data_IF_803760627731
#
_entry.id   IF_803760627731
#
_cell.length_a   1.000
_cell.length_b   1.000
_cell.length_c   1.000
_cell.angle_alpha   90.00
_cell.angle_beta   90.00
_cell.angle_gamma   90.00
#
_symmetry.space_group_name_H-M   'P 1'
#
loop_
_entity.id
_entity.type
_entity.pdbx_description
1 polymer ?
#
# COMPACT_ATOMS: atom_id res chain seq x y z
N UNK A 1 29.02 37.84 -2.04
CA UNK A 1 28.69 36.31 -1.99
C UNK A 1 27.26 35.93 -1.36
N UNK A 2 26.09 35.87 -2.44
CA UNK A 2 24.94 35.97 -2.59
C UNK A 2 24.18 34.99 -1.98
N UNK A 3 23.52 34.63 -1.10
CA UNK A 3 22.95 33.34 -0.83
C UNK A 3 21.52 33.46 -1.72
N UNK A 4 21.18 32.14 -2.39
CA UNK A 4 19.66 32.68 -2.91
C UNK A 4 18.67 31.56 -2.20
N UNK A 5 18.16 32.26 -1.72
CA UNK A 5 16.62 30.94 -1.14
C UNK A 5 16.23 30.43 -2.16
N UNK A 6 16.07 29.15 -2.02
CA UNK A 6 14.96 28.14 -2.86
C UNK A 6 13.98 28.00 -1.97
N UNK A 7 12.82 28.96 -2.47
CA UNK A 7 11.62 28.29 -2.03
C UNK A 7 10.85 26.73 -2.23
N UNK A 8 10.82 26.05 -1.36
CA UNK A 8 10.17 24.74 -1.78
C UNK A 8 8.52 25.02 -1.88
N UNK A 9 7.85 24.95 -2.86
CA UNK A 9 6.70 25.04 -3.28
C UNK A 9 6.16 23.65 -2.72
N UNK A 10 5.21 23.78 -1.66
CA UNK A 10 4.10 22.46 -1.37
C UNK A 10 3.18 22.44 -2.85
N UNK A 11 3.44 21.86 -3.30
CA UNK A 11 1.69 20.96 -4.36
C UNK A 11 1.15 20.28 -3.74
N UNK A 12 -0.29 20.42 -2.78
CA UNK A 12 -1.14 19.60 -2.64
C UNK A 12 -1.90 19.12 -3.96
N UNK A 13 -1.40 17.87 -3.91
CA UNK A 13 -2.32 16.69 -4.74
C UNK A 13 -3.18 15.52 -4.01
N UNK A 14 -4.68 16.60 -4.67
CA UNK A 14 -5.99 16.01 -4.24
C UNK A 14 -6.07 14.65 -4.96
N UNK A 15 -5.79 13.26 -3.91
CA UNK A 15 -5.85 12.37 -4.51
C UNK A 15 -7.50 12.13 -4.46
N UNK A 16 -8.11 11.91 -5.93
CA UNK A 16 -9.47 11.33 -5.88
C UNK A 16 -9.52 9.90 -5.88
N UNK A 17 -10.57 10.01 -4.75
CA UNK A 17 -10.76 8.35 -4.72
C UNK A 17 -11.65 8.00 -5.64
N UNK A 18 -11.48 7.24 -6.99
CA UNK A 18 -12.74 6.33 -8.03
C UNK A 18 -13.16 5.25 -6.93
N UNK A 19 -14.65 5.32 -7.09
CA UNK A 19 -15.23 4.19 -7.10
C UNK A 19 -15.32 3.22 -7.53
N UNK A 20 -15.16 1.77 -7.01
CA UNK A 20 -14.64 0.49 -8.15
C UNK A 20 -15.80 0.04 -7.86
N UNK A 21 -16.72 -0.42 -9.11
CA UNK A 21 -17.56 -1.19 -9.07
C UNK A 21 -17.58 -2.58 -9.55
N UNK A 22 -18.05 -3.61 -8.59
CA UNK A 22 -17.87 -4.82 -8.76
C UNK A 22 -19.06 -5.70 -8.98
N UNK A 23 -18.70 -6.26 -10.90
CA UNK A 23 -19.36 -6.82 -11.24
C UNK A 23 -19.32 -8.39 -11.31
N UNK A 24 -21.07 -9.26 -10.48
CA UNK A 24 -21.25 -10.44 -10.77
C UNK A 24 -20.99 -11.48 -11.90
N UNK A 25 -20.18 -12.28 -11.66
CA UNK A 25 -20.50 -13.45 -12.44
C UNK A 25 -21.22 -14.09 -12.57
N UNK A 26 -22.40 -14.32 -13.22
CA UNK A 26 -23.49 -15.81 -13.77
C UNK A 26 -22.80 -17.09 -13.69
N UNK A 27 -23.09 -17.65 -13.00
CA UNK A 27 -23.10 -19.14 -12.67
C UNK A 27 -23.46 -19.64 -13.98
N UNK A 28 -23.09 -20.70 -14.15
CA UNK A 28 -23.51 -21.84 -15.54
C UNK A 28 -24.06 -23.37 -14.64
N UNK A 29 -25.15 -23.49 -14.78
CA UNK A 29 -25.84 -24.66 -14.73
C UNK A 29 -25.07 -26.01 -14.74
N UNK A 30 -24.63 -26.61 -14.11
CA UNK A 30 -24.08 -28.25 -14.96
C UNK A 30 -24.97 -29.08 -14.81
N UNK A 31 -25.51 -30.35 -15.24
CA UNK A 31 -26.57 -31.64 -15.10
C UNK A 31 -25.79 -32.02 -14.76
N UNK A 32 -26.45 -32.68 -13.71
CA UNK A 32 -26.38 -34.25 -12.45
C UNK A 32 -26.58 -35.36 -13.74
N UNK A 33 -26.02 -36.34 -13.55
CA UNK A 33 -26.26 -37.79 -13.91
C UNK A 33 -25.73 -38.50 -12.90
N UNK A 34 -26.43 -39.27 -12.44
CA UNK A 34 -26.64 -40.21 -11.14
C UNK A 34 -25.42 -41.53 -11.76
N UNK A 35 -24.67 -42.34 -10.83
CA UNK A 35 -24.45 -43.32 -10.91
C UNK A 35 -24.21 -43.84 -9.19
N UNK A 36 -25.11 -44.49 -8.60
CA UNK A 36 -25.11 -45.07 -7.43
C UNK A 36 -24.25 -46.72 -7.09
N UNK A 37 -23.54 -46.28 -6.49
CA UNK A 37 -22.49 -47.75 -6.41
C UNK A 37 -21.82 -47.79 -4.47
N UNK A 38 -22.61 -47.99 -4.06
CA UNK A 38 -22.01 -48.15 -2.63
C UNK A 38 -21.12 -49.66 -2.34
N UNK A 39 -20.13 -48.82 -1.98
CA UNK A 39 -18.91 -49.56 -1.36
C UNK A 39 -18.63 -48.75 0.11
N UNK A 40 -19.53 -49.46 1.04
CA UNK A 40 -18.77 -49.24 2.64
C UNK A 40 -17.49 -49.65 2.90
N UNK A 41 -16.07 -48.48 2.63
CA UNK A 41 -15.07 -48.55 3.49
C UNK A 41 -15.13 -48.00 4.22
N UNK A 42 -14.51 -48.29 5.77
CA UNK A 42 -14.29 -47.73 6.82
C UNK A 42 -13.37 -47.22 6.67
N UNK A 43 -12.44 -47.08 5.57
CA UNK A 43 -11.31 -45.98 5.58
C UNK A 43 -11.71 -44.21 5.72
N UNK A 44 -13.11 -44.24 5.33
CA UNK A 44 -13.70 -42.65 5.00
C UNK A 44 -13.43 -41.95 6.75
N UNK A 45 -13.55 -42.05 7.51
CA UNK A 45 -13.41 -41.48 8.73
C UNK A 45 -12.10 -40.47 8.66
N UNK A 46 -10.64 -41.19 7.96
CA UNK A 46 -9.33 -40.38 8.06
C UNK A 46 -9.03 -39.56 6.81
N UNK A 47 -10.33 -39.77 5.60
CA UNK A 47 -9.76 -38.78 4.77
C UNK A 47 -10.96 -37.21 4.78
N UNK A 48 -11.74 -37.57 5.75
CA UNK A 48 -12.64 -36.13 6.38
C UNK A 48 -11.63 -35.22 6.85
N UNK A 49 -10.93 -35.82 7.69
CA UNK A 49 -10.53 -35.05 8.55
C UNK A 49 -9.10 -34.92 8.17
N UNK A 50 -8.60 -35.45 6.43
CA UNK A 50 -7.29 -34.75 5.85
C UNK A 50 -8.42 -33.46 4.97
N UNK A 51 -9.02 -33.61 4.91
CA UNK A 51 -10.00 -32.78 3.80
C UNK A 51 -10.51 -31.65 4.40
N UNK A 52 -11.14 -31.71 6.00
CA UNK A 52 -11.29 -30.37 6.81
C UNK A 52 -9.98 -29.49 6.95
N UNK A 53 -8.47 -29.76 6.72
CA UNK A 53 -7.70 -29.35 6.76
C UNK A 53 -6.69 -28.73 5.97
N UNK A 54 -7.54 -28.78 4.65
CA UNK A 54 -6.41 -29.01 3.11
C UNK A 54 -7.32 -27.16 3.01
N UNK A 55 -8.52 -26.20 3.46
CA UNK A 55 -8.48 -24.91 3.84
C UNK A 55 -7.59 -24.46 4.39
N UNK A 56 -6.05 -23.98 4.56
CA UNK A 56 -5.25 -23.65 5.49
C UNK A 56 -5.88 -22.33 4.75
N UNK A 57 -6.60 -21.12 5.38
CA UNK A 57 -6.61 -19.65 4.29
C UNK A 57 -5.65 -18.84 4.37
N UNK A 58 -5.90 -19.20 2.98
CA UNK A 58 -4.53 -18.08 2.42
C UNK A 58 -4.52 -16.39 3.15
N UNK A 59 -3.75 -16.24 4.12
CA UNK A 59 -3.09 -15.12 4.58
C UNK A 59 -3.22 -13.85 3.89
N UNK A 60 -1.76 -14.11 2.72
CA UNK A 60 -1.08 -13.25 1.63
C UNK A 60 -0.67 -13.47 0.40
N UNK A 61 -1.50 -13.48 -0.28
CA UNK A 61 -1.17 -14.11 -1.65
C UNK A 61 -1.48 -16.10 -1.13
N UNK A 62 0.34 -17.00 -1.51
CA UNK A 62 0.23 -17.84 -1.28
C UNK A 62 0.33 -18.40 0.25
N UNK A 63 0.81 -17.55 1.28
CA UNK A 63 1.00 -17.61 2.30
C UNK A 63 0.23 -17.85 3.29
N UNK A 64 0.50 -18.60 4.47
CA UNK A 64 -0.15 -18.78 5.35
C UNK A 64 0.06 -18.14 6.75
N UNK A 65 -0.85 -17.66 7.91
CA UNK A 65 0.26 -16.63 8.50
C UNK A 65 1.30 -17.45 9.51
N UNK A 66 1.30 -18.25 9.12
CA UNK A 66 2.66 -19.23 9.65
C UNK A 66 3.79 -19.06 9.12
N UNK A 67 3.57 -19.51 7.66
CA UNK A 67 4.27 -19.50 6.47
C UNK A 67 4.79 -17.85 6.58
N UNK A 68 4.41 -16.76 6.54
CA UNK A 68 4.43 -15.60 6.74
C UNK A 68 5.37 -15.14 7.90
N UNK A 69 5.01 -15.93 9.07
CA UNK A 69 6.11 -15.05 10.48
C UNK A 69 6.93 -16.00 10.91
N UNK A 70 6.85 -17.44 9.94
CA UNK A 70 8.53 -18.21 10.43
C UNK A 70 9.33 -17.89 9.27
N UNK A 71 8.92 -16.77 7.96
CA UNK A 71 10.33 -16.20 7.16
C UNK A 71 10.66 -17.63 6.35
N UNK A 72 10.79 -18.49 6.33
CA UNK A 72 11.42 -19.50 5.70
C UNK A 72 10.69 -19.78 4.02
N UNK A 73 9.48 -19.48 3.55
CA UNK A 73 8.54 -19.42 2.48
C UNK A 73 8.60 -18.23 1.81
N UNK A 74 9.70 -18.66 0.41
CA UNK A 74 8.88 -17.80 -0.40
C UNK A 74 7.58 -17.47 -1.09
N UNK A 75 7.11 -15.86 -1.12
CA UNK A 75 6.19 -15.41 -1.76
C UNK A 75 6.32 -15.76 -3.22
N UNK A 76 5.10 -15.85 -3.65
CA UNK A 76 4.80 -15.82 -4.76
C UNK A 76 3.75 -15.10 -5.19
N UNK A 77 4.10 -13.79 -5.94
CA UNK A 77 2.75 -12.81 -6.19
C UNK A 77 2.60 -13.25 -7.02
N UNK A 78 0.60 -13.25 -6.98
CA UNK A 78 0.27 -13.10 -8.16
C UNK A 78 0.33 -12.05 -9.72
N UNK A 79 -0.11 -12.40 -10.98
CA UNK A 79 -0.32 -11.68 -11.90
C UNK A 79 -0.91 -10.55 -11.85
N UNK A 80 -1.86 -10.45 -10.85
CA UNK A 80 -2.47 -9.18 -10.45
C UNK A 80 -2.04 -8.25 -9.39
N UNK A 81 -1.02 -8.94 -8.71
CA UNK A 81 -0.19 -8.37 -7.56
C UNK A 81 1.10 -7.78 -8.36
N UNK A 82 1.62 -8.39 -9.12
CA UNK A 82 2.74 -7.78 -9.69
C UNK A 82 2.54 -6.71 -10.55
N UNK A 83 1.41 -6.47 -11.54
CA UNK A 83 0.67 -5.79 -12.19
C UNK A 83 0.42 -4.08 -10.85
N UNK A 84 -0.15 -4.66 -9.91
CA UNK A 84 -0.39 -3.44 -8.52
C UNK A 84 0.79 -2.79 -8.66
N UNK A 85 2.32 -3.38 -7.73
CA UNK A 85 3.22 -2.89 -7.64
C UNK A 85 3.82 -2.68 -8.78
N UNK A 86 3.81 -2.91 -9.93
CA UNK A 86 4.70 -2.14 -11.51
C UNK A 86 3.86 -0.81 -11.28
N UNK A 87 2.52 -0.75 -11.06
CA UNK A 87 1.66 0.37 -11.47
C UNK A 87 1.85 1.58 -10.85
N UNK A 88 2.01 1.09 -9.47
CA UNK A 88 2.00 1.72 -7.92
C UNK A 88 3.32 2.31 -8.16
N UNK A 89 4.79 1.39 -8.39
CA UNK A 89 6.04 1.63 -8.36
C UNK A 89 6.46 3.01 -9.84
N UNK A 90 5.58 2.90 -10.54
CA UNK A 90 5.65 3.94 -11.91
C UNK A 90 4.86 5.03 -11.45
N UNK A 91 3.74 5.09 -10.76
CA UNK A 91 2.36 6.55 -10.28
C UNK A 91 3.71 7.22 -9.08
N UNK A 92 4.02 6.26 -8.38
CA UNK A 92 4.71 6.95 -7.36
C UNK A 92 6.33 7.52 -7.54
N UNK A 93 6.77 6.77 -8.53
CA UNK A 93 8.17 6.58 -9.15
C UNK A 93 8.92 6.65 -7.97
N UNK A 94 8.85 5.23 -7.65
CA UNK A 94 9.13 4.19 -6.32
C UNK A 94 9.84 2.84 -7.19
N UNK A 95 11.67 2.71 -6.26
CA UNK A 95 12.16 1.70 -6.90
C UNK A 95 13.35 1.52 -5.44
N UNK A 96 14.03 0.60 -5.88
CA UNK A 96 14.92 -0.49 -4.95
C UNK A 96 16.01 0.85 -4.66
N UNK A 97 16.24 1.28 -5.59
CA UNK A 97 17.17 2.92 -4.68
C UNK A 97 16.79 3.87 -3.89
N UNK A 98 15.35 4.24 -4.58
CA UNK A 98 13.90 5.35 -4.19
C UNK A 98 12.81 4.87 -3.64
N UNK A 99 13.23 3.99 -1.98
CA UNK A 99 12.17 3.14 -1.66
C UNK A 99 11.09 4.53 -1.41
N UNK A 100 9.86 3.30 -1.18
CA UNK A 100 8.71 4.45 -0.70
C UNK A 100 8.50 4.67 0.60
N UNK A 101 7.84 5.82 1.27
CA UNK A 101 8.12 6.22 2.62
C UNK A 101 7.10 4.86 3.47
N UNK A 102 7.08 5.08 4.38
CA UNK A 102 6.16 4.22 5.53
C UNK A 102 4.49 3.97 5.06
N UNK A 103 4.31 5.18 4.82
CA UNK A 103 2.51 5.75 4.39
C UNK A 103 2.52 5.00 2.99
N UNK A 104 3.50 5.11 1.99
CA UNK A 104 3.63 4.67 0.48
C UNK A 104 3.56 3.15 0.58
N UNK A 105 4.35 2.31 0.99
CA UNK A 105 4.44 0.98 1.54
C UNK A 105 2.99 0.74 2.39
N UNK A 106 2.62 1.10 3.42
CA UNK A 106 1.07 0.61 3.97
C UNK A 106 0.04 0.96 2.39
N UNK A 107 0.25 2.06 1.75
CA UNK A 107 -1.13 2.44 0.41
C UNK A 107 -0.54 1.01 -0.46
N UNK A 108 0.37 0.82 -0.69
CA UNK A 108 0.57 -0.42 -1.64
C UNK A 108 0.45 -2.05 -0.83
N UNK A 109 0.93 -1.91 0.66
CA UNK A 109 0.20 -3.34 0.57
C UNK A 109 -1.27 -3.27 1.26
N UNK A 110 -2.46 -1.89 1.57
CA UNK A 110 -3.58 -2.16 0.92
C UNK A 110 -4.28 -2.52 -0.48
N UNK A 111 -3.71 -2.08 -0.95
CA UNK A 111 -3.24 -1.94 -2.46
C UNK A 111 -3.54 -3.81 -3.04
N UNK A 112 -2.77 -4.50 -2.17
CA UNK A 112 -2.77 -5.88 -2.49
C UNK A 112 -3.16 -6.62 -1.80
N UNK A 113 -4.34 -6.14 -0.74
CA UNK A 113 -5.25 -6.73 -0.06
C UNK A 113 -4.75 -7.68 1.29
N UNK A 114 -3.91 -6.96 1.52
CA UNK A 114 -3.36 -7.30 2.92
C UNK A 114 -4.12 -7.22 4.22
N UNK A 115 -4.34 -8.30 5.36
CA UNK A 115 -5.29 -8.17 6.07
C UNK A 115 -5.32 -6.85 6.92
N UNK A 116 -6.53 -6.17 7.00
CA UNK A 116 -6.49 -4.88 7.88
C UNK A 116 -6.31 -5.21 9.31
N UNK A 117 -6.73 -6.64 9.70
CA UNK A 117 -6.29 -7.01 11.37
C UNK A 117 -5.22 -7.77 11.44
N UNK A 118 -4.27 -7.23 10.39
CA UNK A 118 -3.11 -8.68 10.65
C UNK A 118 -1.88 -7.50 11.70
N UNK A 119 -1.39 -8.92 12.40
CA UNK A 119 -0.61 -7.94 13.53
C UNK A 119 0.78 -7.65 12.84
N UNK A 120 1.09 -6.48 13.55
CA UNK A 120 2.64 -5.87 13.72
C UNK A 120 3.71 -6.78 12.69
N UNK A 121 3.78 -8.21 13.57
CA UNK A 121 4.99 -9.13 13.12
C UNK A 121 4.48 -9.42 11.39
N UNK A 122 2.92 -9.59 11.34
CA UNK A 122 2.69 -10.02 10.15
C UNK A 122 2.51 -8.91 8.55
N UNK A 123 2.33 -7.73 9.61
CA UNK A 123 2.55 -6.51 8.23
C UNK A 123 3.99 -6.24 8.07
N UNK A 124 4.85 -6.42 9.47
CA UNK A 124 6.48 -5.95 8.77
C UNK A 124 6.98 -7.00 7.73
N UNK A 125 6.51 -8.31 8.20
CA UNK A 125 6.88 -9.60 7.07
C UNK A 125 5.84 -9.71 5.95
N UNK A 126 5.28 -8.86 5.59
CA UNK A 126 4.41 -8.65 4.52
C UNK A 126 5.27 -7.41 3.78
N UNK A 127 5.20 -6.23 4.46
CA UNK A 127 6.32 -5.57 3.53
C UNK A 127 7.48 -5.27 3.36
N UNK A 128 8.36 -6.34 4.04
CA UNK A 128 9.60 -6.93 3.80
C UNK A 128 9.25 -7.50 2.43
N UNK A 129 8.25 -8.35 2.30
CA UNK A 129 8.26 -9.45 1.12
C UNK A 129 8.23 -8.37 -0.18
N UNK A 130 7.18 -7.64 0.31
CA UNK A 130 6.52 -6.23 -1.05
C UNK A 130 8.20 -5.57 -1.53
N UNK A 131 8.58 -5.28 -0.60
CA UNK A 131 9.93 -4.59 -0.80
C UNK A 131 11.12 -5.38 -1.31
N UNK A 132 11.20 -6.68 -1.07
CA UNK A 132 12.14 -8.00 -2.05
C UNK A 132 11.10 -7.40 -3.77
N UNK A 133 9.84 -7.42 -3.73
CA UNK A 133 9.15 -7.77 -4.83
C UNK A 133 9.55 -7.06 -5.92
N UNK A 134 9.63 -5.34 -5.07
CA UNK A 134 9.52 -3.87 -6.17
C UNK A 134 11.35 -4.12 -6.50
N UNK A 135 12.26 -4.80 -5.37
CA UNK A 135 13.70 -5.03 -6.39
C UNK A 135 13.61 -5.64 -7.81
N UNK A 136 13.13 -6.98 -7.46
CA UNK A 136 12.72 -7.78 -8.19
C UNK A 136 12.05 -7.56 -9.75
N UNK A 137 10.92 -6.95 -9.45
CA UNK A 137 9.86 -7.61 -10.82
C UNK A 137 9.87 -5.30 -11.10
N UNK A 138 10.55 -4.56 -10.19
CA UNK A 138 10.76 -3.62 -10.78
C UNK A 138 12.33 -2.75 -11.27
N UNK A 139 13.21 -2.97 -10.11
CA UNK A 139 14.19 -2.37 -10.38
C UNK A 139 15.36 -3.40 -11.33
N UNK A 140 15.21 -4.56 -10.58
CA UNK A 140 16.18 -5.46 -11.68
C UNK A 140 15.54 -6.07 -12.62
N UNK A 141 14.45 -5.67 -12.83
CA UNK A 141 13.74 -6.41 -14.02
C UNK A 141 14.05 -6.15 -15.28
N UNK A 142 14.70 -7.03 -16.34
CA UNK A 142 15.97 -6.16 -17.76
C UNK A 142 14.69 -6.19 -18.25
N UNK A 143 13.89 -6.41 -18.67
CA UNK A 143 12.15 -6.22 -19.43
C UNK A 143 11.73 -4.69 -19.29
N UNK A 144 12.14 -4.16 -17.69
CA UNK A 144 11.48 -3.00 -17.46
C UNK A 144 12.66 -1.85 -18.01
N UNK A 145 12.49 -1.13 -19.31
CA UNK A 145 12.64 0.08 -19.87
C UNK A 145 12.51 1.44 -19.76
N UNK A 146 11.59 1.35 -18.37
CA UNK A 146 10.81 2.77 -18.25
C UNK A 146 11.94 3.45 -17.20
N UNK A 147 12.05 2.21 -16.15
CA UNK A 147 13.06 2.50 -15.17
C UNK A 147 14.69 3.03 -15.40
N UNK A 148 15.24 3.92 -15.27
CA UNK A 148 16.85 3.98 -15.22
C UNK A 148 17.45 4.39 -13.64
N UNK A 149 17.99 3.61 -12.88
CA UNK A 149 18.69 3.47 -11.60
C UNK A 149 20.08 4.23 -11.64
N UNK A 150 20.62 5.29 -11.90
CA UNK A 150 21.99 5.70 -12.06
C UNK A 150 22.88 6.26 -10.34
N UNK A 151 23.86 5.70 -10.39
CA UNK A 151 24.35 6.86 -9.02
C UNK A 151 24.92 8.18 -9.74
N UNK A 152 24.42 8.79 -9.00
CA UNK A 152 25.67 10.89 -9.45
C UNK A 152 26.71 10.60 -8.90
N UNK A 153 27.42 11.48 -9.13
CA UNK A 153 28.67 11.87 -8.97
C UNK A 153 29.05 12.16 -7.72
N UNK A 154 27.99 12.32 -6.45
CA UNK A 154 27.99 12.45 -4.93
C UNK A 154 27.85 10.93 -4.54
N UNK A 155 27.96 9.80 -5.37
CA UNK A 155 27.17 8.76 -4.57
C UNK A 155 25.70 8.56 -4.27
N UNK A 156 24.73 9.58 -4.54
CA UNK A 156 23.41 9.45 -4.68
C UNK A 156 22.63 8.39 -5.62
N UNK A 157 21.48 7.94 -5.74
CA UNK A 157 20.87 7.30 -6.83
C UNK A 157 19.97 8.12 -6.58
N UNK A 158 20.31 8.53 -8.19
CA UNK A 158 19.83 8.89 -9.20
C UNK A 158 18.41 7.91 -10.69
N UNK A 159 16.83 7.93 -9.78
CA UNK A 159 16.20 7.36 -9.89
C UNK A 159 14.86 7.91 -10.76
N UNK A 160 14.98 7.80 -12.45
CA UNK A 160 14.50 8.29 -13.21
C UNK A 160 12.97 7.79 -13.95
N UNK A 161 12.21 7.74 -14.17
CA UNK A 161 11.27 7.37 -14.86
C UNK A 161 10.86 7.90 -16.11
N UNK A 162 10.48 6.93 -17.63
CA UNK A 162 10.01 7.55 -18.73
C UNK A 162 8.57 7.84 -18.45
N UNK A 163 8.23 8.57 -19.50
CA UNK A 163 6.66 9.37 -20.07
C UNK A 163 5.61 8.20 -19.95
N UNK A 164 6.02 7.43 -20.63
CA UNK A 164 5.60 6.04 -21.32
C UNK A 164 5.20 5.04 -20.57
N UNK A 165 5.81 5.27 -18.91
CA UNK A 165 5.37 4.53 -18.01
C UNK A 165 4.07 4.88 -17.36
N UNK A 166 3.33 6.01 -18.01
CA UNK A 166 1.89 6.06 -17.36
C UNK A 166 0.98 5.50 -18.23
N UNK A 167 1.75 4.57 -19.37
CA UNK A 167 0.43 3.72 -19.60
C UNK A 167 0.13 2.52 -18.76
N UNK A 168 0.91 2.26 -17.70
CA UNK A 168 1.11 0.87 -17.38
C UNK A 168 -0.09 1.57 -15.97
N UNK A 169 -1.01 3.03 -16.35
CA UNK A 169 -1.52 3.72 -14.83
C UNK A 169 -2.59 3.20 -14.91
N UNK A 170 -2.90 2.87 -16.73
CA UNK A 170 -4.65 2.32 -17.60
C UNK A 170 -5.52 1.29 -16.92
N UNK A 171 -6.55 1.05 -16.64
CA UNK A 171 -7.23 -0.23 -16.00
C UNK A 171 -7.01 -1.09 -16.66
N UNK A 172 -6.50 -1.02 -18.22
CA UNK A 172 -6.79 -2.06 -19.14
C UNK A 172 -5.08 -2.53 -19.76
N UNK A 173 -4.63 -2.14 -18.85
CA UNK A 173 -3.13 -2.42 -18.96
C UNK A 173 -2.97 -3.95 -18.49
N UNK A 174 -1.84 -5.02 -19.41
CA UNK A 174 -1.79 -5.87 -19.39
C UNK A 174 -0.29 -6.84 -18.63
N UNK A 175 0.13 -5.33 -18.15
CA UNK A 175 1.41 -6.28 -17.13
C UNK A 175 2.45 -6.06 -17.94
N UNK A 176 2.67 -5.57 -19.51
CA UNK A 176 3.96 -5.92 -20.19
C UNK A 176 4.71 -4.58 -19.52
N UNK A 177 5.91 -4.58 -20.03
CA UNK A 177 6.14 -3.68 -18.67
C UNK A 177 7.61 -2.81 -20.21
N UNK A 178 7.63 -3.72 -21.24
CA UNK A 178 8.53 -3.38 -22.27
C UNK A 178 7.85 -2.30 -22.96
N UNK A 179 8.90 -1.53 -23.62
CA UNK A 179 8.45 0.27 -24.31
C UNK A 179 7.50 -0.18 -25.86
N UNK A 180 6.39 -0.32 -25.44
CA UNK A 180 5.45 -0.23 -26.90
C UNK A 180 6.01 0.19 -28.03
N UNK A 181 5.55 -0.55 -29.18
CA UNK A 181 6.13 -0.03 -30.67
C UNK A 181 5.76 1.10 -30.56
N UNK A 182 4.65 1.57 -30.34
CA UNK A 182 3.87 2.75 -30.44
C UNK A 182 4.52 4.44 -29.65
N UNK A 183 4.99 3.84 -28.77
CA UNK A 183 6.12 5.27 -28.08
C UNK A 183 6.50 6.50 -28.70
N UNK A 184 5.52 7.74 -28.55
CA UNK A 184 5.89 9.08 -29.27
C UNK A 184 7.30 9.54 -28.56
N UNK A 185 7.39 10.45 -29.44
CA UNK A 185 8.80 11.11 -29.55
C UNK A 185 8.78 11.82 -27.56
N UNK A 186 7.51 12.92 -27.32
CA UNK A 186 7.47 13.01 -26.24
C UNK A 186 7.26 12.45 -24.55
N UNK A 187 6.62 11.13 -25.03
CA UNK A 187 6.38 9.95 -24.14
C UNK A 187 8.23 9.00 -23.59
N UNK A 188 9.42 9.63 -24.76
CA UNK A 188 11.01 8.88 -24.52
C UNK A 188 11.43 10.15 -23.68
N UNK A 189 10.70 11.02 -23.18
CA UNK A 189 11.08 12.00 -22.07
C UNK A 189 10.48 11.56 -20.61
N UNK A 190 12.14 11.83 -20.01
CA UNK A 190 11.94 11.31 -18.20
C UNK A 190 10.89 12.45 -17.59
N UNK A 191 10.23 11.80 -16.95
CA UNK A 191 9.55 12.17 -16.11
C UNK A 191 10.22 12.83 -15.04
N UNK A 192 9.75 14.17 -14.21
CA UNK A 192 10.58 14.80 -13.19
C UNK A 192 11.00 13.84 -12.24
N UNK A 193 12.04 13.70 -11.75
CA UNK A 193 12.87 12.65 -10.55
C UNK A 193 12.18 13.34 -8.99
N UNK A 194 11.78 12.57 -8.27
CA UNK A 194 11.54 12.75 -7.22
C UNK A 194 13.21 12.19 -6.58
N UNK A 195 13.56 13.31 -5.22
CA UNK A 195 14.33 13.33 -4.61
C UNK A 195 14.23 11.78 -3.74
N UNK A 196 15.82 11.56 -3.38
CA UNK A 196 15.26 10.61 -2.10
C UNK A 196 14.75 10.70 -1.06
N UNK A 197 13.55 9.75 -0.54
CA UNK A 197 12.59 9.95 0.14
C UNK A 197 13.19 9.59 1.64
N UNK A 198 14.31 8.87 1.86
CA UNK A 198 14.59 8.58 3.20
C UNK A 198 15.98 7.71 2.64
N UNK A 199 16.16 7.27 4.12
CA UNK A 199 17.63 6.45 4.36
C UNK A 199 17.50 4.48 4.83
N UNK A 200 15.78 4.46 5.38
CA UNK A 200 15.63 3.27 5.55
C UNK A 200 16.29 1.98 5.35
N UNK A 201 16.83 1.16 5.40
CA UNK A 201 16.85 -0.28 5.40
C UNK A 201 15.53 -0.73 5.05
N UNK A 202 15.33 -2.16 4.03
CA UNK A 202 14.13 -2.57 3.56
C UNK A 202 13.89 -3.07 5.47
N UNK A 203 14.45 -3.44 6.04
CA UNK A 203 13.97 -3.84 7.92
C UNK A 203 12.93 -2.72 8.17
N UNK A 204 14.02 -1.54 8.65
CA UNK A 204 13.25 -0.66 8.77
C UNK A 204 12.19 0.36 8.55
N UNK A 205 12.59 0.03 7.05
CA UNK A 205 10.86 0.51 6.86
C UNK A 205 9.75 -0.09 6.60
N UNK A 206 10.08 -1.67 6.92
CA UNK A 206 8.73 -2.53 7.00
C UNK A 206 8.26 -2.47 8.60
N UNK A 207 9.16 -2.01 9.64
CA UNK A 207 8.84 -1.94 10.85
C UNK A 207 8.45 -0.42 10.89
N UNK A 208 8.98 0.16 10.34
CA UNK A 208 8.30 2.07 10.67
C UNK A 208 6.95 2.14 9.83
N UNK A 209 6.65 0.98 8.83
CA UNK A 209 5.29 0.94 8.10
C UNK A 209 4.22 -0.03 8.99
N UNK A 210 4.84 -0.87 10.15
CA UNK A 210 3.86 -1.61 10.52
C UNK A 210 3.54 -0.62 11.44
N UNK A 211 4.13 -0.28 12.06
CA UNK A 211 3.97 1.37 13.60
C UNK A 211 3.19 2.06 12.90
N UNK A 212 3.40 2.59 11.90
CA UNK A 212 2.14 3.42 11.67
C UNK A 212 0.84 3.04 11.47
N UNK A 213 0.51 1.16 10.77
CA UNK A 213 -0.56 0.86 10.46
C UNK A 213 -0.95 0.68 11.87
N UNK A 214 -0.15 0.26 12.82
CA UNK A 214 -1.10 -0.26 14.45
C UNK A 214 -1.58 1.60 14.92
N UNK A 215 -0.42 2.58 14.71
CA UNK A 215 -1.24 3.86 15.09
C UNK A 215 -2.61 4.41 14.27
N UNK A 216 -2.77 3.93 13.41
CA UNK A 216 -3.87 4.19 12.35
C UNK A 216 -5.35 3.23 13.09
N UNK A 217 -5.00 2.00 13.03
CA UNK A 217 -5.74 1.41 13.88
C UNK A 217 -6.29 1.55 15.33
N UNK A 218 -5.18 2.04 16.38
CA UNK A 218 -5.81 2.44 17.38
C UNK A 218 -6.46 3.44 17.54
N UNK A 219 -6.17 4.60 16.91
CA UNK A 219 -6.96 5.82 16.28
C UNK A 219 -8.66 5.24 15.99
N UNK A 220 -8.72 4.29 14.99
CA UNK A 220 -10.10 3.76 14.64
C UNK A 220 -10.67 3.17 15.87
N UNK A 221 -10.10 2.71 16.35
CA UNK A 221 -10.42 1.91 17.95
C UNK A 221 -11.24 2.91 18.79
N UNK A 222 -10.66 4.49 18.94
CA UNK A 222 -10.69 5.45 19.95
C UNK A 222 -12.01 6.43 19.31
N UNK A 223 -11.80 6.24 17.75
CA UNK A 223 -12.83 6.94 17.63
C UNK A 223 -14.32 6.54 17.41
N UNK A 224 -14.39 5.09 17.29
CA UNK A 224 -15.84 4.45 17.42
C UNK A 224 -16.32 4.30 18.82
N UNK A 225 -14.77 4.91 20.10
CA UNK A 225 -16.10 4.77 21.44
C UNK A 225 -16.96 5.82 21.70
N UNK A 226 -16.21 6.92 20.92
CA UNK A 226 -17.07 8.27 21.09
C UNK A 226 -18.41 8.78 20.72
N UNK A 227 -18.29 8.10 20.05
CA UNK A 227 -19.65 8.28 19.10
C UNK A 227 -20.63 7.28 19.39
N UNK A 228 -20.53 6.58 20.71
CA UNK A 228 -21.63 5.02 21.28
C UNK A 228 -21.60 6.13 22.49
N UNK A 229 -20.73 7.40 22.56
CA UNK A 229 -21.00 7.94 24.14
C UNK A 229 -21.65 9.08 24.39
N UNK A 230 -22.39 9.65 23.00
CA UNK A 230 -22.75 11.02 22.83
C UNK A 230 -24.37 10.85 23.11
N UNK A 231 -25.11 9.26 22.89
CA UNK A 231 -26.19 9.31 23.01
C UNK A 231 -27.17 9.45 24.38
N UNK A 232 -27.16 10.80 25.16
CA UNK A 232 -28.47 10.62 26.17
C UNK A 232 -28.26 11.89 27.22
N UNK A 233 -27.02 12.80 27.24
CA UNK A 233 -27.19 13.77 28.20
C UNK A 233 -27.18 14.95 27.46
N UNK A 234 -29.15 15.03 27.31
CA UNK A 234 -30.02 15.90 26.98
C UNK A 234 -29.54 17.14 28.29
N UNK A 235 -28.31 18.08 28.22
CA UNK A 235 -28.07 19.00 29.08
C UNK A 235 -29.09 19.84 29.38
N UNK A 236 -30.30 20.26 29.67
CA UNK A 236 -31.13 21.16 30.36
C UNK A 236 -30.43 22.26 30.38
N UNK A 237 -30.03 23.20 29.32
CA UNK A 237 -29.05 24.46 29.04
C UNK A 237 -29.97 25.73 30.25
N UNK A 238 -29.15 25.76 31.65
CA UNK A 238 -29.84 27.18 32.61
C UNK A 238 -29.10 27.80 32.15
N UNK A 239 -29.54 29.15 31.83
CA UNK A 239 -29.14 30.09 31.55
C UNK A 239 -28.49 30.66 32.72
N UNK A 240 -27.25 31.05 32.26
CA UNK A 240 -26.17 31.92 33.29
C UNK A 240 -25.80 33.09 32.50
N UNK A 241 -26.61 34.33 32.76
CA UNK A 241 -25.56 35.47 32.31
C UNK A 241 -24.18 35.40 32.73
N UNK A 242 -23.29 35.49 31.68
CA UNK A 242 -21.82 35.52 32.57
C UNK A 242 -21.44 37.23 32.19
N UNK A 243 -20.54 38.03 32.79
CA UNK A 243 -21.00 39.40 33.36
C UNK A 243 -19.91 39.65 32.00
N UNK A 244 -19.48 40.82 31.48
CA UNK A 244 -18.37 41.71 30.61
C UNK A 244 -17.63 41.47 31.39
N UNK A 245 -15.98 41.08 31.24
CA UNK A 245 -15.22 41.71 32.10
C UNK A 245 -13.82 42.18 30.80
N UNK A 246 -14.24 43.27 30.77
CA UNK A 246 -13.55 44.57 30.11
C UNK A 246 -11.79 44.45 30.75
N UNK A 247 -10.68 44.92 30.63
CA UNK A 247 -9.73 45.24 31.34
C UNK A 247 -8.51 44.25 30.44
N UNK A 248 -7.38 44.12 30.18
CA UNK A 248 -6.69 45.56 29.99
C UNK A 248 -5.58 45.70 29.43
N UNK A 249 -5.21 46.73 28.74
CA UNK A 249 -4.22 47.35 28.31
C UNK A 249 -2.99 46.50 28.65
N UNK A 250 -1.93 46.01 27.44
CA UNK A 250 -0.34 45.83 27.64
C UNK A 250 0.38 45.67 26.57
N UNK A 251 0.29 47.25 26.16
CA UNK A 251 1.78 47.91 25.47
C UNK A 251 2.89 47.45 26.38
N UNK A 252 3.55 46.51 25.78
CA UNK A 252 5.06 47.07 26.07
C UNK A 252 6.10 46.85 24.76
N UNK A 253 6.98 47.77 24.15
CA UNK A 253 7.77 48.02 23.45
C UNK A 253 8.85 46.91 23.82
N UNK A 254 9.57 46.38 22.99
CA UNK A 254 11.19 47.25 23.36
C UNK A 254 12.19 46.43 21.85
N UNK A 255 12.90 47.28 21.24
CA UNK A 255 14.30 46.78 20.84
C UNK A 255 14.22 45.93 20.07
N UNK A 256 15.08 45.91 18.51
CA UNK A 256 16.18 46.90 17.93
C UNK A 256 16.34 46.15 16.30
#
# INVERSE_FOLDING_TARGET
MSQAGSATSESEYSIASDDFDIYSIDGSEFDDDDDSGSYVDESAQDVHHAMQWSQAELYFENLTKTDLLGGGKAIRFSTRSIRTIQAFCARQQVSARNKPTPALLNSLLHALDAPHDASVRAWEAMGGKVLRAIDYHVSNNVQNQALREVPGSDRVWVCTWKEWSKRWLQHDWDGDVREPDDVEEHEMRVRPAFGLRHAMSASQLAAAAAALHRRAMAKAESDEKEEEGSDGHEVESGDADDEESDDDDREDEWED
#
